data_IF_618803722076
#
_entry.id   IF_618803722076
#
_cell.length_a   1.000
_cell.length_b   1.000
_cell.length_c   1.000
_cell.angle_alpha   90.00
_cell.angle_beta   90.00
_cell.angle_gamma   90.00
#
_symmetry.space_group_name_H-M   'P 1'
#
loop_
_entity.id
_entity.type
_entity.pdbx_description
1 polymer ?
#
# COMPACT_ATOMS: atom_id res chain seq x y z
N UNK A 1 17.54 10.00 -21.17
CA UNK A 1 17.37 8.28 -21.10
C UNK A 1 17.12 7.70 -22.58
N UNK A 2 17.58 7.31 -23.69
CA UNK A 2 17.64 6.74 -24.83
C UNK A 2 17.32 5.22 -24.55
N UNK A 3 16.62 4.69 -25.99
CA UNK A 3 15.82 3.31 -26.24
C UNK A 3 16.44 3.31 -27.64
N UNK A 4 16.89 1.98 -28.10
CA UNK A 4 17.50 1.51 -29.45
C UNK A 4 15.65 1.01 -30.14
N UNK A 5 15.32 1.73 -30.71
CA UNK A 5 14.58 0.65 -31.77
C UNK A 5 15.07 0.25 -32.42
N UNK A 6 14.26 -1.53 -32.43
CA UNK A 6 14.60 -2.59 -33.41
C UNK A 6 14.31 -3.22 -34.38
N UNK A 7 12.72 -2.12 -34.85
CA UNK A 7 11.85 -2.35 -35.58
C UNK A 7 12.49 -1.93 -37.18
N UNK A 8 12.24 -2.73 -38.19
CA UNK A 8 13.24 -2.81 -39.38
C UNK A 8 12.20 -1.72 -40.35
N UNK A 9 11.08 -1.77 -39.99
CA UNK A 9 10.39 -0.94 -40.94
C UNK A 9 10.35 0.54 -40.56
N UNK A 10 10.79 1.18 -39.41
CA UNK A 10 11.79 2.23 -39.00
C UNK A 10 12.69 2.36 -39.64
N UNK A 11 13.15 3.65 -40.18
CA UNK A 11 14.30 4.20 -40.74
C UNK A 11 15.78 3.60 -39.79
N UNK A 12 16.09 2.36 -40.76
CA UNK A 12 17.19 2.00 -39.55
C UNK A 12 18.44 2.40 -40.46
N UNK A 13 19.46 2.60 -39.52
CA UNK A 13 20.87 2.64 -39.82
C UNK A 13 21.34 1.71 -40.58
N UNK A 14 22.27 1.69 -41.34
CA UNK A 14 23.65 0.32 -41.91
C UNK A 14 24.71 0.36 -41.20
N UNK A 15 25.52 -0.59 -40.97
CA UNK A 15 26.60 -0.49 -40.39
C UNK A 15 27.40 -1.81 -41.10
N UNK A 16 28.58 -1.15 -41.84
CA UNK A 16 29.26 -2.60 -42.37
C UNK A 16 30.35 -3.16 -41.06
N UNK A 17 30.03 -4.19 -41.25
CA UNK A 17 30.33 -5.39 -40.85
C UNK A 17 31.23 -6.10 -41.26
N UNK A 18 32.74 -6.65 -41.44
CA UNK A 18 33.77 -7.40 -42.71
C UNK A 18 33.06 -7.14 -43.68
N UNK A 19 32.14 -6.39 -44.30
CA UNK A 19 32.40 -6.12 -45.80
C UNK A 19 30.85 -6.52 -46.13
N UNK A 20 29.97 -6.98 -45.17
CA UNK A 20 28.58 -7.52 -44.89
C UNK A 20 27.71 -6.32 -44.55
N UNK A 21 27.06 -5.56 -45.12
CA UNK A 21 25.85 -4.95 -44.82
C UNK A 21 25.12 -5.40 -43.45
N UNK A 22 24.88 -5.12 -42.31
CA UNK A 22 23.92 -5.18 -41.31
C UNK A 22 23.15 -4.61 -41.09
N UNK A 23 21.35 -4.51 -40.68
CA UNK A 23 21.04 -3.17 -40.16
C UNK A 23 21.39 -2.63 -38.85
N UNK A 24 21.51 -2.00 -38.19
CA UNK A 24 21.57 -1.27 -37.37
C UNK A 24 20.33 -0.58 -36.46
N UNK A 25 19.92 -1.16 -35.40
CA UNK A 25 19.15 -0.49 -34.43
C UNK A 25 19.42 0.77 -33.99
N UNK A 26 18.63 1.90 -34.36
CA UNK A 26 18.67 3.01 -34.01
C UNK A 26 18.33 4.03 -32.47
N UNK A 27 19.39 4.40 -32.07
CA UNK A 27 19.05 5.08 -30.97
C UNK A 27 18.52 6.31 -30.52
N UNK A 28 17.28 6.15 -30.42
CA UNK A 28 16.45 7.23 -30.25
C UNK A 28 16.39 7.98 -28.92
N UNK A 29 16.32 9.84 -28.82
CA UNK A 29 15.69 9.86 -27.49
C UNK A 29 14.33 10.07 -27.22
N UNK A 30 14.28 9.34 -25.91
CA UNK A 30 13.14 8.79 -25.10
C UNK A 30 12.96 10.12 -24.30
N UNK A 31 11.28 10.53 -24.72
CA UNK A 31 10.97 11.36 -24.25
C UNK A 31 10.14 10.71 -22.86
N UNK A 32 10.47 11.52 -21.59
CA UNK A 32 9.36 11.38 -20.44
C UNK A 32 8.37 12.63 -20.89
N UNK A 33 6.81 11.59 -19.70
CA UNK A 33 5.93 12.30 -20.17
C UNK A 33 5.85 12.79 -18.74
N UNK A 34 5.57 13.78 -18.41
CA UNK A 34 5.38 13.95 -17.02
C UNK A 34 4.23 13.94 -16.54
N UNK A 35 3.69 12.67 -15.94
CA UNK A 35 2.39 11.88 -15.55
C UNK A 35 1.54 12.94 -14.87
N UNK A 36 2.55 13.45 -13.33
CA UNK A 36 1.92 14.28 -12.17
C UNK A 36 3.02 14.96 -11.74
N UNK A 37 2.76 16.53 -11.68
CA UNK A 37 4.00 17.34 -10.66
C UNK A 37 4.22 17.56 -9.58
N UNK A 38 5.29 17.88 -8.94
CA UNK A 38 5.17 17.48 -7.77
C UNK A 38 4.66 18.03 -6.63
N UNK A 39 3.44 19.32 -7.31
CA UNK A 39 2.84 19.77 -6.13
C UNK A 39 1.15 19.16 -6.50
N UNK A 40 1.11 17.84 -6.73
CA UNK A 40 -0.12 16.98 -7.41
C UNK A 40 0.38 15.89 -6.98
N UNK A 41 1.39 15.50 -6.51
CA UNK A 41 1.56 14.18 -5.12
C UNK A 41 1.45 14.16 -4.09
N UNK A 42 0.50 15.20 -3.21
CA UNK A 42 -0.30 14.85 -2.23
C UNK A 42 -1.97 14.93 -2.58
N UNK A 43 -2.17 15.18 -3.88
CA UNK A 43 -3.69 14.60 -4.24
C UNK A 43 -3.48 13.31 -5.04
N UNK A 44 -2.60 12.45 -5.27
CA UNK A 44 -2.38 10.75 -5.68
C UNK A 44 -2.70 10.21 -4.33
N UNK A 45 -4.03 9.21 -4.45
CA UNK A 45 -4.82 8.02 -3.94
C UNK A 45 -4.03 6.85 -4.16
N UNK A 46 -3.58 6.70 -5.71
CA UNK A 46 -3.33 5.62 -6.31
C UNK A 46 -2.71 5.74 -7.15
N UNK A 47 -1.45 4.65 -7.77
CA UNK A 47 -1.45 4.68 -8.91
C UNK A 47 -1.25 3.08 -9.53
N UNK A 48 -2.01 2.95 -10.94
CA UNK A 48 -2.16 1.49 -11.42
C UNK A 48 -1.56 1.38 -12.76
N UNK A 49 -0.49 0.17 -12.72
CA UNK A 49 -0.63 -0.31 -13.61
C UNK A 49 -1.42 -1.92 -14.25
N UNK A 50 -1.83 -1.71 -15.58
CA UNK A 50 -2.82 -2.97 -15.97
C UNK A 50 -3.55 -3.36 -14.86
N UNK A 51 -4.13 -2.37 -13.65
CA UNK A 51 -5.02 -2.78 -12.91
C UNK A 51 -4.45 -3.35 -11.84
N UNK A 52 -3.23 -2.82 -11.63
CA UNK A 52 -2.85 -3.46 -10.38
C UNK A 52 -2.15 -2.21 -9.39
N UNK A 53 -2.18 -2.14 -8.06
CA UNK A 53 -1.66 -0.74 -7.27
C UNK A 53 -0.19 -0.93 -7.44
N UNK A 54 0.41 0.28 -7.75
CA UNK A 54 1.47 0.81 -7.69
C UNK A 54 2.07 1.19 -6.61
N UNK A 55 1.39 2.09 -6.83
CA UNK A 55 2.08 3.34 -5.45
C UNK A 55 0.11 3.77 -4.86
N UNK A 56 0.42 3.69 -3.35
CA UNK A 56 -1.24 3.75 -2.54
C UNK A 56 -0.53 5.18 -1.90
N UNK A 57 -1.34 5.94 -1.29
CA UNK A 57 -1.24 6.23 0.36
C UNK A 57 -2.02 5.68 1.13
N UNK A 58 -1.41 5.95 2.31
CA UNK A 58 -1.96 5.25 3.59
C UNK A 58 -1.79 6.55 3.99
N UNK A 59 -2.69 6.95 4.88
CA UNK A 59 -3.15 8.18 5.34
C UNK A 59 -1.86 9.34 4.40
N UNK A 60 -1.24 10.29 5.44
CA UNK A 60 -0.57 11.08 4.47
C UNK A 60 0.88 10.64 4.42
N UNK A 61 0.76 9.49 4.10
CA UNK A 61 2.41 8.72 3.56
C UNK A 61 1.90 8.22 1.97
N UNK A 62 3.04 7.95 0.64
CA UNK A 62 2.68 7.92 -0.12
C UNK A 62 3.49 6.53 -0.16
N UNK A 63 3.48 4.92 -0.24
CA UNK A 63 3.73 3.85 -0.28
C UNK A 63 3.97 3.46 -1.71
N UNK A 64 5.26 2.67 -1.51
CA UNK A 64 5.85 2.29 -3.39
C UNK A 64 5.42 1.13 -3.15
N UNK A 65 5.18 0.48 -3.53
CA UNK A 65 3.74 -0.66 -3.61
C UNK A 65 5.13 -1.92 -4.55
N UNK A 66 5.50 -1.38 -5.55
CA UNK A 66 6.55 -1.97 -6.40
C UNK A 66 7.69 -2.62 -5.63
N UNK A 67 8.43 -1.66 -4.61
CA UNK A 67 9.44 -1.81 -3.61
C UNK A 67 8.71 -2.81 -2.53
N UNK A 68 7.50 -2.84 -2.25
CA UNK A 68 6.75 -3.54 -1.78
C UNK A 68 6.50 -5.28 -1.75
N UNK A 69 5.94 -5.39 -3.10
CA UNK A 69 5.92 -6.23 -3.89
C UNK A 69 7.22 -7.38 -4.02
N UNK A 70 8.13 -6.86 -4.29
CA UNK A 70 9.55 -7.24 -4.56
C UNK A 70 9.76 -7.42 -3.29
N UNK A 71 9.76 -7.16 -1.92
CA UNK A 71 10.64 -7.26 -0.96
C UNK A 71 9.60 -8.90 -0.56
N UNK A 72 8.50 -8.18 -0.55
CA UNK A 72 7.38 -9.98 0.08
C UNK A 72 8.36 -11.31 -0.70
N UNK A 73 8.23 -10.96 -2.11
CA UNK A 73 8.09 -12.58 -2.79
C UNK A 73 10.05 -12.55 -2.29
N UNK A 74 10.78 -11.65 -1.40
CA UNK A 74 11.80 -12.08 -1.13
C UNK A 74 11.81 -12.81 0.06
N UNK A 75 11.16 -12.45 1.18
CA UNK A 75 11.22 -12.66 2.49
C UNK A 75 9.97 -13.54 2.81
N UNK A 76 8.87 -13.91 2.08
CA UNK A 76 7.89 -14.12 2.52
C UNK A 76 7.04 -15.45 1.28
N UNK A 77 7.09 -16.67 2.41
CA UNK A 77 6.69 -18.00 1.34
C UNK A 77 5.12 -17.90 1.93
N UNK A 78 4.44 -17.76 1.24
CA UNK A 78 3.02 -18.41 1.14
C UNK A 78 2.40 -18.27 2.36
N UNK A 79 0.91 -17.21 2.41
CA UNK A 79 -0.20 -17.30 3.11
C UNK A 79 -1.10 -16.25 1.68
N UNK A 80 -1.81 -17.31 1.37
CA UNK A 80 -2.44 -17.10 -0.17
C UNK A 80 -3.66 -15.96 0.36
N UNK A 81 -4.05 -15.84 1.49
CA UNK A 81 -5.46 -15.36 1.89
C UNK A 81 -5.34 -13.85 2.76
N UNK A 82 -4.14 -13.23 2.77
CA UNK A 82 -4.05 -11.65 3.66
C UNK A 82 -4.19 -10.39 3.24
N UNK A 83 -4.65 -9.68 3.73
CA UNK A 83 -5.08 -8.14 3.54
C UNK A 83 -3.54 -7.69 3.32
N UNK A 84 -3.31 -6.36 2.62
CA UNK A 84 -1.83 -5.90 2.25
C UNK A 84 -1.38 -5.35 3.41
N UNK A 85 -2.51 -4.54 3.93
CA UNK A 85 -1.95 -4.27 5.86
C UNK A 85 -1.08 -5.21 6.42
N UNK A 86 -1.87 -6.39 6.37
CA UNK A 86 -1.68 -7.52 7.29
C UNK A 86 -0.21 -8.05 6.79
N UNK A 87 -0.20 -8.40 5.04
CA UNK A 87 1.10 -8.66 4.55
C UNK A 87 2.15 -7.65 4.43
N UNK A 88 2.06 -6.43 5.21
CA UNK A 88 3.35 -5.29 5.03
C UNK A 88 3.38 -5.39 6.32
N UNK A 89 3.01 -5.70 7.68
CA UNK A 89 3.51 -5.99 9.37
C UNK A 89 4.41 -7.09 9.14
N UNK A 90 3.20 -8.20 8.26
CA UNK A 90 4.93 -9.26 8.81
C UNK A 90 5.96 -9.36 7.71
N UNK A 91 6.15 -8.41 6.57
CA UNK A 91 7.63 -8.20 6.05
C UNK A 91 7.99 -7.31 6.56
N UNK A 92 7.81 -6.04 7.21
CA UNK A 92 8.38 -5.44 8.27
C UNK A 92 8.76 -6.50 9.60
N UNK A 93 8.04 -7.18 10.18
CA UNK A 93 8.23 -7.64 11.02
C UNK A 93 9.53 -8.84 11.19
N UNK A 94 9.22 -9.42 9.98
CA UNK A 94 10.78 -10.11 9.05
C UNK A 94 12.07 -9.62 9.34
N UNK A 95 11.72 -8.33 8.58
CA UNK A 95 13.08 -7.54 8.23
C UNK A 95 13.42 -6.85 9.85
N UNK A 96 12.90 -6.06 10.31
CA UNK A 96 13.43 -5.45 11.95
C UNK A 96 13.72 -6.97 12.85
N UNK A 97 13.48 -8.31 12.48
CA UNK A 97 14.51 -9.36 12.69
C UNK A 97 15.32 -9.88 12.33
N UNK A 98 15.71 -10.06 10.83
CA UNK A 98 16.27 -10.19 9.73
C UNK A 98 17.50 -8.85 10.01
N UNK A 99 17.43 -7.56 10.89
CA UNK A 99 18.23 -6.52 10.54
C UNK A 99 17.94 -5.79 12.55
N UNK A 100 18.61 -6.45 12.98
CA UNK A 100 18.35 -6.33 14.46
C UNK A 100 19.22 -4.55 14.71
N UNK A 101 19.92 -4.80 13.79
CA UNK A 101 20.99 -3.34 14.24
C UNK A 101 20.08 -1.71 12.78
N UNK A 102 18.92 -2.16 12.46
CA UNK A 102 18.25 -1.16 11.90
C UNK A 102 17.71 -0.76 12.49
N UNK A 103 16.98 0.56 11.89
CA UNK A 103 15.85 1.56 12.88
C UNK A 103 14.56 1.08 12.20
N UNK A 104 14.08 1.53 13.00
CA UNK A 104 12.18 1.39 12.15
C UNK A 104 12.19 2.36 11.12
N UNK A 105 12.97 3.34 11.22
CA UNK A 105 12.66 3.72 9.41
C UNK A 105 13.25 3.16 8.17
N UNK A 106 14.75 2.63 8.85
CA UNK A 106 15.52 1.96 7.65
C UNK A 106 15.01 0.90 7.85
N UNK A 107 14.20 0.02 8.24
CA UNK A 107 13.35 -1.11 7.94
C UNK A 107 12.04 -0.22 7.22
N UNK A 108 11.35 0.36 7.70
CA UNK A 108 10.13 0.72 6.58
C UNK A 108 10.63 1.17 5.15
N UNK A 109 11.73 1.64 5.16
CA UNK A 109 11.83 2.71 3.86
C UNK A 109 12.28 1.21 2.65
N UNK A 110 13.37 0.52 3.34
CA UNK A 110 13.71 -0.70 2.52
C UNK A 110 12.57 -1.41 2.07
N UNK A 111 11.25 -1.47 2.51
CA UNK A 111 9.96 -2.03 1.95
C UNK A 111 9.64 -1.24 0.99
N UNK A 112 9.72 -0.07 1.19
CA UNK A 112 8.86 0.86 0.23
C UNK A 112 7.23 1.97 0.96
N UNK A 113 7.64 1.46 2.63
CA UNK A 113 6.83 1.98 3.14
C UNK A 113 7.86 3.27 4.02
N UNK A 114 6.79 4.08 5.31
CA UNK A 114 7.54 5.15 6.09
C UNK A 114 7.02 4.59 7.47
N UNK A 115 7.83 4.68 8.61
CA UNK A 115 7.46 4.08 9.80
C UNK A 115 6.26 4.58 10.36
N UNK A 116 6.28 5.90 9.98
CA UNK A 116 4.87 6.15 10.72
C UNK A 116 3.27 5.77 9.85
N UNK A 117 3.73 5.22 8.14
CA UNK A 117 3.04 4.19 7.66
C UNK A 117 2.63 2.95 8.22
N UNK A 118 3.48 2.12 8.64
CA UNK A 118 3.25 0.68 9.54
C UNK A 118 2.89 1.21 11.11
N UNK A 119 3.72 1.90 11.71
CA UNK A 119 2.91 2.17 13.00
C UNK A 119 1.24 2.10 12.71
N UNK A 120 0.60 2.96 11.71
CA UNK A 120 -0.80 2.99 11.55
C UNK A 120 -1.27 1.93 10.78
N UNK A 121 -0.70 1.09 10.13
CA UNK A 121 -1.62 -0.17 9.48
C UNK A 121 -1.24 -0.90 10.60
N UNK A 122 -0.46 -1.06 11.65
CA UNK A 122 -0.68 -2.23 12.92
C UNK A 122 -1.25 -1.83 13.58
N UNK A 123 -1.35 0.15 14.32
CA UNK A 123 -3.02 0.34 15.18
C UNK A 123 -4.03 -0.21 14.22
N UNK A 124 -4.75 -0.25 13.15
CA UNK A 124 -5.44 -0.11 12.61
C UNK A 124 -6.16 -1.83 12.81
N UNK A 125 -4.87 -2.59 12.39
CA UNK A 125 -4.52 -4.20 12.57
C UNK A 125 -5.21 -5.03 13.97
N UNK A 126 -5.12 -3.81 15.02
CA UNK A 126 -5.32 -4.34 16.28
C UNK A 126 -6.48 -4.06 16.79
N UNK A 127 -7.14 -2.48 15.85
CA UNK A 127 -8.45 -2.41 16.29
C UNK A 127 -9.87 -3.46 15.04
N UNK A 128 -8.97 -4.21 14.23
CA UNK A 128 -9.70 -5.29 14.02
C UNK A 128 -9.95 -6.89 14.76
N UNK A 129 -8.85 -6.78 15.59
CA UNK A 129 -8.52 -7.66 16.82
C UNK A 129 -10.30 -8.16 17.17
N UNK A 130 -11.44 -8.89 17.70
CA UNK A 130 -12.84 -9.28 18.46
C UNK A 130 -12.08 -8.96 20.07
N UNK A 131 -11.41 -9.04 20.67
CA UNK A 131 -10.73 -8.84 21.79
C UNK A 131 -10.81 -7.39 22.48
N UNK A 132 -10.87 -6.27 21.44
CA UNK A 132 -10.34 -4.97 21.80
C UNK A 132 -12.06 -4.47 21.59
N UNK A 133 -13.07 -5.10 21.82
CA UNK A 133 -14.58 -4.73 22.32
C UNK A 133 -14.26 -4.50 23.55
N UNK A 134 -13.58 -3.92 24.25
CA UNK A 134 -14.05 -3.33 25.86
C UNK A 134 -15.74 -2.83 25.78
N UNK A 135 -16.13 -3.34 26.12
CA UNK A 135 -17.46 -3.13 26.45
C UNK A 135 -16.98 -2.83 28.01
N UNK A 136 -17.55 -1.78 27.68
CA UNK A 136 -17.54 -0.68 28.90
C UNK A 136 -19.04 -1.26 29.79
N UNK A 137 -19.23 -2.25 30.38
CA UNK A 137 -20.23 -2.63 30.90
C UNK A 137 -20.70 -1.57 32.16
N UNK A 138 -21.04 -0.31 31.90
CA UNK A 138 -21.63 0.48 33.06
C UNK A 138 -21.51 -0.15 34.65
N UNK A 139 -20.92 0.33 35.27
CA UNK A 139 -21.05 0.15 36.92
C UNK A 139 -22.83 0.52 37.72
N UNK A 140 -22.65 -0.26 38.03
CA UNK A 140 -24.10 0.30 39.21
C UNK A 140 -25.15 0.41 38.69
N UNK A 141 -26.61 0.21 38.59
CA UNK A 141 -27.92 0.78 38.85
C UNK A 141 -28.19 -0.50 40.00
N UNK A 142 -28.22 -0.29 41.06
CA UNK A 142 -28.93 -0.84 41.95
C UNK A 142 -30.68 -0.85 42.02
N UNK A 143 -30.98 -2.49 42.10
CA UNK A 143 -32.60 -2.31 41.86
C UNK A 143 -33.02 -1.92 43.34
N UNK A 144 -33.82 -0.66 42.88
CA UNK A 144 -34.98 0.16 43.69
C UNK A 144 -36.20 -0.40 43.31
N UNK A 145 -36.68 -1.20 43.67
CA UNK A 145 -38.76 -1.18 43.99
C UNK A 145 -39.27 -0.65 43.83
N UNK A 146 -39.98 0.67 42.74
CA UNK A 146 -41.40 1.06 43.10
C UNK A 146 -42.01 0.88 42.71
N UNK A 147 -42.96 0.02 43.35
CA UNK A 147 -44.50 -0.30 42.74
C UNK A 147 -45.35 0.95 43.22
N UNK A 148 -45.84 1.61 42.16
CA UNK A 148 -46.68 2.45 41.79
C UNK A 148 -47.88 2.38 40.47
N UNK A 149 -48.87 1.41 41.24
CA UNK A 149 -50.21 1.71 40.11
C UNK A 149 -50.63 3.16 39.59
N UNK A 150 -51.24 3.18 38.88
CA UNK A 150 -51.94 4.40 38.24
C UNK A 150 -51.85 4.81 36.62
N UNK A 151 -52.61 3.90 36.29
CA UNK A 151 -53.81 4.68 35.45
C UNK A 151 -53.18 5.53 33.95
N UNK A 152 -53.43 5.12 32.73
CA UNK A 152 -54.52 4.80 31.85
C UNK A 152 -53.72 6.29 30.72
N UNK A 153 -53.55 6.06 29.41
CA UNK A 153 -53.99 6.24 28.34
C UNK A 153 -53.25 7.33 27.04
N UNK A 154 -53.35 6.31 26.05
CA UNK A 154 -53.33 7.41 24.95
C UNK A 154 -52.80 6.80 23.66
N UNK A 155 -52.82 6.33 23.12
CA UNK A 155 -52.68 5.78 21.51
C UNK A 155 -53.47 7.35 20.76
N UNK A 156 -53.02 7.72 19.52
CA UNK A 156 -52.11 6.83 18.53
C UNK A 156 -52.11 8.78 17.62
N UNK A 157 -51.05 8.20 16.48
CA UNK A 157 -50.54 9.44 15.28
C UNK A 157 -52.01 9.55 14.55
N UNK A 158 -52.15 11.16 14.12
CA UNK A 158 -52.81 11.56 13.13
C UNK A 158 -52.16 13.00 12.55
#
# INVERSE_FOLDING_TARGET
>A
QHWYDGNPASSQGKVTLEGVEVPASVRKVGCAMLLVSPDELDEIVWLKKDGEKLLWREGEDLINGERFFAQEQLCYSDETTKSINRRAVAVYDYLANAHPTWDEEEVAESMGYTASAIRRIRDAELCQDPEFIEVEDEDDTEEADVDAEGGIGGYNFG
#
